data_IF_577591614408
#
_entry.id   IF_577591614408
#
_cell.length_a   1.000
_cell.length_b   1.000
_cell.length_c   1.000
_cell.angle_alpha   90.00
_cell.angle_beta   90.00
_cell.angle_gamma   90.00
#
_symmetry.space_group_name_H-M   'P 1'
#
loop_
_entity.id
_entity.type
_entity.pdbx_description
1 polymer ?
#
# COMPACT_ATOMS: atom_id res chain seq x y z
N UNK A 1 -35.96 -27.90 -60.85
CA UNK A 1 -35.19 -28.13 -59.47
C UNK A 1 -34.31 -27.93 -59.07
N UNK A 2 -33.97 -26.77 -58.39
CA UNK A 2 -32.80 -26.29 -57.55
C UNK A 2 -32.42 -26.82 -56.33
N UNK A 3 -31.58 -27.32 -55.66
CA UNK A 3 -31.27 -28.28 -53.83
C UNK A 3 -30.61 -27.18 -53.97
N UNK A 4 -30.87 -26.49 -52.63
CA UNK A 4 -30.31 -25.42 -51.89
C UNK A 4 -29.32 -26.12 -50.79
N UNK A 5 -28.42 -26.59 -50.84
CA UNK A 5 -27.61 -27.02 -50.04
C UNK A 5 -27.06 -26.24 -48.54
N UNK A 6 -27.87 -26.25 -47.52
CA UNK A 6 -27.96 -25.36 -46.58
C UNK A 6 -26.75 -25.94 -45.60
N UNK A 7 -25.25 -25.33 -45.59
CA UNK A 7 -23.90 -25.90 -44.79
C UNK A 7 -24.69 -25.09 -43.43
N UNK A 8 -24.95 -25.80 -41.97
CA UNK A 8 -25.04 -25.25 -40.84
C UNK A 8 -23.59 -25.79 -40.48
N UNK A 9 -22.79 -24.44 -40.61
CA UNK A 9 -21.46 -24.30 -39.40
C UNK A 9 -21.51 -24.46 -37.87
N UNK A 10 -21.56 -25.71 -37.29
CA UNK A 10 -21.94 -26.10 -36.00
C UNK A 10 -20.36 -25.30 -35.70
N UNK A 11 -20.53 -24.21 -34.38
CA UNK A 11 -19.55 -23.43 -33.65
C UNK A 11 -19.15 -24.63 -32.60
N UNK A 12 -18.41 -25.47 -32.70
CA UNK A 12 -18.05 -26.57 -31.71
C UNK A 12 -17.70 -25.78 -30.16
N UNK A 13 -18.76 -25.22 -29.66
CA UNK A 13 -17.89 -24.26 -27.96
C UNK A 13 -17.03 -25.33 -27.05
N UNK A 14 -15.75 -24.78 -27.01
CA UNK A 14 -14.89 -25.41 -25.99
C UNK A 14 -15.44 -25.83 -25.03
N UNK A 15 -15.24 -26.81 -24.03
CA UNK A 15 -16.00 -26.98 -22.78
C UNK A 15 -15.69 -25.97 -21.70
N UNK A 16 -16.23 -25.52 -20.79
CA UNK A 16 -15.96 -24.73 -20.07
C UNK A 16 -14.94 -24.65 -19.24
N UNK A 17 -14.45 -26.01 -18.79
CA UNK A 17 -13.29 -26.04 -18.04
C UNK A 17 -11.97 -25.89 -18.93
N UNK A 18 -12.19 -25.89 -20.11
CA UNK A 18 -10.63 -26.09 -20.82
C UNK A 18 -10.76 -24.29 -21.30
N UNK A 19 -11.37 -23.54 -21.12
CA UNK A 19 -11.64 -22.18 -21.49
C UNK A 19 -11.18 -21.36 -20.07
N UNK A 20 -11.41 -21.99 -19.07
CA UNK A 20 -11.04 -21.32 -17.61
C UNK A 20 -9.27 -21.71 -17.24
N UNK A 21 -8.60 -22.97 -17.91
CA UNK A 21 -7.28 -23.57 -18.24
C UNK A 21 -7.03 -21.95 -19.22
N UNK A 22 -7.24 -21.90 -19.85
CA UNK A 22 -6.20 -21.33 -21.90
C UNK A 22 -6.39 -20.02 -20.84
N UNK A 23 -7.57 -19.54 -20.41
CA UNK A 23 -7.54 -17.95 -19.46
C UNK A 23 -6.75 -17.95 -18.42
N UNK A 24 -6.35 -19.01 -17.68
CA UNK A 24 -5.65 -18.86 -16.21
C UNK A 24 -3.99 -19.28 -16.87
N UNK A 25 -3.95 -19.45 -17.89
CA UNK A 25 -2.35 -20.16 -18.48
C UNK A 25 -2.02 -18.38 -19.30
N UNK A 26 -3.22 -17.68 -19.92
CA UNK A 26 -2.83 -16.38 -20.40
C UNK A 26 -2.36 -15.07 -19.69
N UNK A 27 -3.12 -15.30 -18.54
CA UNK A 27 -3.12 -14.50 -16.64
C UNK A 27 -1.36 -14.58 -16.40
N UNK A 28 -1.58 -15.70 -16.42
CA UNK A 28 -0.24 -16.52 -15.85
C UNK A 28 1.25 -16.01 -16.85
N UNK A 29 0.99 -15.90 -17.78
CA UNK A 29 2.06 -15.96 -18.87
C UNK A 29 1.81 -14.37 -18.90
N UNK A 30 1.09 -13.30 -18.57
CA UNK A 30 1.34 -11.91 -18.40
C UNK A 30 1.99 -11.28 -17.19
N UNK A 31 1.60 -12.22 -16.39
CA UNK A 31 1.98 -11.95 -14.93
C UNK A 31 3.64 -12.11 -15.07
N UNK A 32 4.07 -13.24 -15.49
CA UNK A 32 5.86 -13.74 -15.36
C UNK A 32 5.97 -12.93 -16.09
N UNK A 33 5.76 -12.44 -17.25
CA UNK A 33 6.74 -11.08 -18.03
C UNK A 33 6.57 -9.85 -17.24
N UNK A 34 5.97 -10.11 -16.26
CA UNK A 34 5.56 -8.13 -15.33
C UNK A 34 6.38 -8.76 -14.40
N UNK A 35 6.43 -9.49 -13.64
CA UNK A 35 7.39 -10.31 -12.26
C UNK A 35 8.69 -9.88 -12.61
N UNK A 36 8.99 -10.63 -13.94
CA UNK A 36 10.60 -11.12 -14.96
C UNK A 36 11.37 -9.55 -15.06
N UNK A 37 10.64 -8.13 -15.14
CA UNK A 37 10.75 -6.46 -15.32
C UNK A 37 11.64 -6.08 -14.02
N UNK A 38 12.85 -6.24 -13.61
CA UNK A 38 13.62 -5.55 -12.64
C UNK A 38 12.99 -4.48 -12.27
N UNK A 39 12.23 -3.70 -11.66
CA UNK A 39 11.63 -2.06 -12.30
C UNK A 39 12.20 -1.50 -10.87
N UNK A 40 13.29 -2.07 -10.31
CA UNK A 40 14.11 -1.42 -8.89
C UNK A 40 14.51 0.07 -9.34
N UNK A 41 14.65 1.20 -8.37
CA UNK A 41 15.17 2.15 -8.92
C UNK A 41 16.76 2.32 -9.55
N UNK A 42 17.00 2.86 -10.01
CA UNK A 42 18.19 3.28 -11.08
C UNK A 42 18.90 1.87 -11.72
N UNK A 43 17.74 0.86 -12.34
CA UNK A 43 18.15 0.01 -12.82
C UNK A 43 17.23 0.62 -14.36
N UNK A 44 16.89 1.24 -14.47
CA UNK A 44 16.37 1.89 -16.09
C UNK A 44 15.37 0.92 -16.83
N UNK A 45 14.68 -0.12 -15.98
CA UNK A 45 13.86 -1.06 -16.64
C UNK A 45 12.22 -0.48 -16.34
N UNK A 46 12.24 0.77 -15.93
CA UNK A 46 10.74 1.08 -15.84
C UNK A 46 10.07 1.49 -17.52
N UNK A 47 10.80 1.86 -18.77
CA UNK A 47 10.31 2.03 -19.59
C UNK A 47 9.62 0.97 -20.68
N UNK A 48 10.28 -0.19 -20.03
CA UNK A 48 10.39 -1.85 -20.59
C UNK A 48 8.91 -2.49 -20.17
N UNK A 49 8.52 -1.93 -18.95
CA UNK A 49 7.61 -2.06 -18.08
C UNK A 49 6.31 -1.17 -18.78
N UNK A 50 6.12 0.23 -18.92
CA UNK A 50 5.42 1.28 -19.58
C UNK A 50 5.01 0.81 -20.71
N UNK A 51 5.92 0.29 -21.63
CA UNK A 51 5.92 -0.30 -22.82
C UNK A 51 4.99 -1.05 -22.93
N UNK A 52 5.19 -2.07 -22.26
CA UNK A 52 4.31 -3.67 -22.11
C UNK A 52 2.88 -2.63 -21.94
N UNK A 53 2.79 -2.22 -20.72
CA UNK A 53 2.00 -2.18 -20.09
C UNK A 53 0.41 -1.02 -21.48
N UNK A 54 1.10 -0.36 -21.69
CA UNK A 54 0.85 0.38 -22.75
C UNK A 54 0.23 -0.46 -24.11
N UNK A 55 0.70 -1.64 -24.48
CA UNK A 55 0.23 -2.34 -25.35
C UNK A 55 -0.72 -3.41 -24.77
N UNK A 56 -1.02 -3.88 -23.62
CA UNK A 56 -2.03 -4.38 -23.38
C UNK A 56 -2.90 -3.62 -23.10
N UNK A 57 -3.11 -2.65 -22.53
CA UNK A 57 -4.26 -0.92 -22.52
C UNK A 57 -4.62 -1.12 -24.22
N UNK A 58 -3.81 -0.84 -24.78
CA UNK A 58 -4.23 -0.87 -26.67
C UNK A 58 -4.85 -1.90 -27.18
N UNK A 59 -4.12 -3.15 -26.65
CA UNK A 59 -5.01 -4.89 -27.22
C UNK A 59 -6.50 -4.68 -26.24
N UNK A 60 -6.98 -4.11 -25.20
CA UNK A 60 -7.68 -4.31 -24.94
C UNK A 60 -8.98 -3.13 -25.50
N UNK A 61 -8.22 -2.44 -26.29
CA UNK A 61 -9.06 -0.96 -26.94
C UNK A 61 -8.87 0.18 -25.63
N UNK A 62 -8.44 -0.05 -25.04
CA UNK A 62 -8.11 1.72 -24.13
C UNK A 62 -6.89 1.86 -24.53
N UNK A 63 -7.14 3.54 -25.63
CA UNK A 63 -5.56 3.83 -26.55
C UNK A 63 -5.29 5.52 -25.87
N UNK A 64 -6.17 5.65 -25.20
CA UNK A 64 -6.28 7.34 -23.82
C UNK A 64 -4.96 6.55 -22.96
N UNK A 65 -3.61 6.50 -23.46
CA UNK A 65 -2.50 5.93 -22.41
C UNK A 65 -1.21 6.81 -22.59
N UNK A 66 -0.77 7.70 -21.28
CA UNK A 66 -0.24 9.17 -21.24
C UNK A 66 1.11 8.52 -20.65
N UNK A 67 2.03 8.51 -21.08
CA UNK A 67 3.38 7.96 -19.95
C UNK A 67 4.19 9.18 -19.39
N UNK A 68 4.38 9.50 -18.22
CA UNK A 68 4.82 10.69 -17.77
C UNK A 68 6.43 10.62 -17.28
N UNK A 69 7.16 10.94 -17.53
CA UNK A 69 8.97 11.09 -17.21
C UNK A 69 9.30 11.65 -15.61
N UNK A 70 9.83 11.41 -15.05
CA UNK A 70 10.09 12.02 -13.66
C UNK A 70 11.14 11.18 -13.20
N UNK A 71 12.00 12.15 -12.26
CA UNK A 71 13.10 11.74 -11.54
C UNK A 71 13.78 10.15 -11.91
N UNK A 72 14.16 9.54 -13.24
CA UNK A 72 15.17 9.19 -13.56
C UNK A 72 14.11 7.40 -13.48
N UNK A 73 12.29 8.07 -13.43
CA UNK A 73 11.50 6.73 -13.41
C UNK A 73 10.49 7.01 -14.66
N UNK A 74 9.08 6.27 -14.93
CA UNK A 74 8.20 6.67 -15.63
C UNK A 74 7.03 6.61 -14.40
N UNK A 75 5.74 7.24 -15.01
CA UNK A 75 4.65 6.64 -14.24
C UNK A 75 3.60 7.04 -15.67
N UNK A 76 2.15 5.87 -15.64
CA UNK A 76 1.46 5.74 -16.45
C UNK A 76 0.07 5.91 -16.43
N UNK A 77 -0.80 7.14 -17.21
CA UNK A 77 -1.93 7.16 -16.71
C UNK A 77 -2.56 6.72 -17.85
N UNK A 78 -3.48 6.11 -18.01
CA UNK A 78 -4.72 5.31 -18.69
C UNK A 78 -6.10 5.77 -18.68
N UNK A 79 -6.74 5.96 -19.34
CA UNK A 79 -8.53 6.13 -19.88
C UNK A 79 -9.13 5.75 -20.39
N UNK A 80 -10.11 4.88 -19.74
CA UNK A 80 -11.44 4.19 -20.25
C UNK A 80 -12.61 5.40 -20.03
N UNK A 81 -12.62 6.32 -21.26
CA UNK A 81 -13.89 6.99 -21.79
C UNK A 81 -15.16 6.55 -20.85
N UNK A 82 -16.30 7.25 -20.26
CA UNK A 82 -17.58 6.62 -20.17
C UNK A 82 -18.35 6.80 -22.02
N UNK A 83 -19.13 5.44 -21.73
CA UNK A 83 -19.67 5.36 -22.91
C UNK A 83 -20.94 5.64 -23.28
N UNK A 84 -21.62 5.73 -22.24
CA UNK A 84 -22.93 6.64 -22.04
C UNK A 84 -23.01 7.39 -20.45
N UNK A 85 -22.05 8.83 -20.66
CA UNK A 85 -21.74 9.52 -19.40
C UNK A 85 -23.09 9.70 -18.42
N UNK A 86 -23.10 9.29 -17.46
CA UNK A 86 -24.45 9.84 -16.11
C UNK A 86 -24.22 11.19 -15.65
N UNK A 87 -22.88 12.05 -15.54
CA UNK A 87 -22.47 13.18 -14.92
C UNK A 87 -21.43 12.76 -13.91
N UNK A 88 -21.22 11.51 -13.07
CA UNK A 88 -20.53 11.20 -12.31
C UNK A 88 -18.94 11.33 -12.55
N UNK A 89 -18.28 12.37 -11.53
CA UNK A 89 -17.25 12.36 -11.91
C UNK A 89 -16.31 11.06 -12.26
N UNK A 90 -15.16 10.67 -12.83
CA UNK A 90 -14.57 9.40 -12.84
C UNK A 90 -13.96 8.87 -11.50
N UNK A 91 -13.81 7.24 -11.79
CA UNK A 91 -13.32 6.29 -10.69
C UNK A 91 -11.62 6.33 -10.85
N UNK A 92 -10.84 6.70 -9.85
CA UNK A 92 -9.27 6.40 -10.23
C UNK A 92 -8.98 4.95 -9.55
N UNK A 93 -8.23 4.06 -10.62
CA UNK A 93 -7.59 3.07 -9.77
C UNK A 93 -5.97 2.95 -10.03
N UNK A 94 -5.69 2.61 -8.73
CA UNK A 94 -4.49 2.91 -8.49
C UNK A 94 -3.67 1.92 -8.25
N UNK A 95 -1.88 1.63 -8.34
CA UNK A 95 -1.18 0.55 -7.85
C UNK A 95 0.20 1.26 -9.08
N UNK A 96 1.47 0.30 -7.59
CA UNK A 96 2.68 0.86 -8.61
C UNK A 96 3.54 -0.02 -9.33
N UNK A 97 4.10 0.01 -9.80
CA UNK A 97 5.24 -0.79 -10.90
C UNK A 97 6.51 -1.30 -10.27
N UNK A 98 7.33 -0.19 -9.74
CA UNK A 98 8.23 -0.43 -9.26
C UNK A 98 8.21 -1.57 -8.04
N UNK A 99 9.68 -1.75 -7.81
CA UNK A 99 9.82 -2.93 -6.72
C UNK A 99 11.28 -2.24 -5.50
N UNK A 100 11.37 -2.98 -4.36
CA UNK A 100 12.23 -2.37 -3.62
C UNK A 100 13.45 -3.62 -3.91
N UNK A 101 14.76 -2.97 -4.07
CA UNK A 101 16.12 -4.01 -4.26
C UNK A 101 15.93 -5.14 -3.74
N UNK A 102 16.56 -6.44 -4.25
CA UNK A 102 16.60 -7.34 -3.95
C UNK A 102 17.97 -8.14 -4.26
N UNK A 103 19.31 -8.52 -3.51
CA UNK A 103 20.59 -9.08 -3.62
C UNK A 103 19.91 -10.45 -3.41
N UNK A 104 20.63 -10.89 -4.90
CA UNK A 104 20.42 -12.18 -5.31
C UNK A 104 21.43 -12.69 -4.68
N UNK A 105 22.55 -12.93 -3.27
CA UNK A 105 23.22 -13.31 -3.03
C UNK A 105 22.46 -14.11 -1.64
N UNK A 106 21.55 -13.60 -1.10
CA UNK A 106 20.47 -13.48 -0.08
C UNK A 106 19.28 -14.54 -0.30
N UNK A 107 19.27 -15.04 -1.59
CA UNK A 107 17.94 -16.01 -2.43
C UNK A 107 18.68 -17.15 -2.94
N UNK A 108 17.69 -18.23 -2.41
CA UNK A 108 18.21 -19.38 -3.05
C UNK A 108 17.85 -19.16 -4.61
N UNK A 109 17.37 -18.39 -5.46
CA UNK A 109 17.23 -17.90 -6.62
C UNK A 109 17.40 -16.58 -7.24
N UNK A 110 17.58 -16.62 -8.31
CA UNK A 110 17.24 -15.20 -8.69
C UNK A 110 15.86 -14.78 -8.51
N UNK A 111 16.44 -13.51 -7.49
CA UNK A 111 14.81 -13.11 -7.29
C UNK A 111 13.77 -12.39 -8.05
N UNK A 112 14.29 -12.24 -9.68
CA UNK A 112 13.88 -11.57 -10.81
C UNK A 112 13.60 -12.93 -11.68
N UNK A 113 13.38 -14.04 -11.35
CA UNK A 113 12.98 -14.79 -12.11
C UNK A 113 11.67 -15.80 -11.68
N UNK A 114 10.69 -15.44 -12.48
CA UNK A 114 8.72 -16.04 -12.00
C UNK A 114 9.18 -17.40 -12.04
N UNK A 115 8.44 -18.06 -10.60
CA UNK A 115 8.50 -19.12 -10.53
C UNK A 115 7.27 -19.93 -9.59
N UNK A 116 7.03 -20.83 -10.27
CA UNK A 116 5.82 -21.50 -9.43
C UNK A 116 5.83 -22.62 -8.55
N UNK A 117 5.83 -22.41 -7.28
CA UNK A 117 6.10 -23.61 -5.97
C UNK A 117 4.71 -23.22 -5.29
N UNK A 118 4.66 -24.63 -4.70
CA UNK A 118 3.69 -24.89 -3.53
C UNK A 118 2.62 -24.14 -3.55
N UNK A 119 2.11 -23.46 -4.59
CA UNK A 119 0.67 -23.36 -4.51
C UNK A 119 0.74 -22.20 -5.15
N UNK A 120 2.04 -21.31 -5.03
CA UNK A 120 2.12 -19.88 -4.94
C UNK A 120 2.74 -19.17 -6.41
N UNK A 121 2.73 -17.76 -6.96
CA UNK A 121 3.89 -17.63 -7.95
C UNK A 121 5.21 -16.86 -7.23
N UNK A 122 5.92 -16.93 -7.21
CA UNK A 122 7.43 -16.28 -6.77
C UNK A 122 8.48 -15.53 -7.51
N UNK A 123 8.64 -14.50 -6.93
CA UNK A 123 9.77 -13.26 -7.05
C UNK A 123 9.43 -11.92 -6.79
N UNK A 124 10.40 -11.30 -6.56
CA UNK A 124 10.12 -9.87 -6.48
C UNK A 124 9.39 -9.42 -6.86
N UNK A 125 8.71 -8.07 -6.62
CA UNK A 125 6.99 -7.56 -7.14
C UNK A 125 6.08 -8.78 -7.25
N UNK A 126 6.08 -9.88 -7.03
CA UNK A 126 4.89 -10.63 -7.01
C UNK A 126 3.52 -10.69 -5.98
N UNK A 127 3.53 -9.98 -4.63
CA UNK A 127 2.93 -9.60 -4.23
C UNK A 127 2.40 -7.75 -3.64
N UNK A 128 3.97 -7.42 -3.81
CA UNK A 128 3.88 -5.60 -3.94
C UNK A 128 4.58 -4.96 -5.34
N UNK A 129 3.67 -4.93 -6.04
CA UNK A 129 2.46 -4.39 -6.03
C UNK A 129 2.01 -5.59 -7.24
N UNK A 130 2.55 -5.93 -8.21
CA UNK A 130 2.76 -6.29 -9.38
C UNK A 130 1.51 -7.54 -9.65
N UNK A 131 1.22 -7.88 -8.65
CA UNK A 131 -0.43 -8.97 -8.59
C UNK A 131 -1.24 -8.13 -8.53
N UNK A 132 -1.58 -6.72 -8.16
CA UNK A 132 -2.82 -6.40 -7.79
C UNK A 132 -2.62 -5.35 -9.41
N UNK A 133 -1.60 -4.69 -9.63
CA UNK A 133 -1.52 -4.04 -11.40
C UNK A 133 -1.90 -4.86 -12.23
N UNK A 134 -1.45 -6.09 -12.18
CA UNK A 134 -2.63 -7.40 -13.46
C UNK A 134 -3.62 -7.38 -13.29
N UNK A 135 -4.03 -7.99 -11.71
CA UNK A 135 -5.44 -7.79 -11.32
C UNK A 135 -6.35 -6.49 -12.24
N UNK A 136 -5.81 -5.74 -11.64
CA UNK A 136 -6.89 -4.21 -12.63
C UNK A 136 -7.14 -4.43 -13.42
N UNK A 137 -5.84 -4.53 -14.59
CA UNK A 137 -5.45 -4.73 -15.96
C UNK A 137 -6.44 -5.66 -16.35
N UNK A 138 -6.33 -7.41 -15.87
CA UNK A 138 -6.69 -7.89 -16.89
C UNK A 138 -8.49 -8.00 -16.40
N UNK A 139 -8.91 -7.24 -15.36
CA UNK A 139 -10.49 -6.69 -15.39
C UNK A 139 -10.62 -6.10 -16.16
N UNK A 140 -9.77 -5.40 -16.56
CA UNK A 140 -10.77 -3.66 -17.45
C UNK A 140 -10.31 -4.91 -18.63
N UNK A 141 -9.18 -5.51 -19.40
CA UNK A 141 -9.21 -6.08 -20.41
C UNK A 141 -10.60 -6.99 -20.90
N UNK A 142 -11.01 -8.07 -19.56
CA UNK A 142 -11.84 -8.56 -19.79
C UNK A 142 -13.53 -7.99 -20.09
N UNK A 143 -13.55 -7.00 -19.26
CA UNK A 143 -14.89 -5.77 -19.02
C UNK A 143 -15.03 -5.57 -20.61
N UNK A 144 -13.48 -4.93 -20.87
CA UNK A 144 -14.03 -5.01 -22.21
C UNK A 144 -14.37 -5.62 -23.70
N UNK A 145 -13.69 -6.67 -23.28
CA UNK A 145 -14.45 -7.90 -24.34
C UNK A 145 -15.52 -8.37 -24.29
N UNK A 146 -15.92 -8.30 -22.91
CA UNK A 146 -17.63 -8.70 -22.33
C UNK A 146 -18.63 -7.32 -23.08
N UNK A 147 -18.36 -6.57 -23.64
CA UNK A 147 -18.80 -5.33 -24.18
C UNK A 147 -19.30 -4.60 -23.01
N UNK A 148 -18.84 -4.41 -21.88
CA UNK A 148 -18.95 -3.75 -20.67
C UNK A 148 -19.39 -2.26 -21.19
N UNK A 149 -19.89 -1.51 -20.69
CA UNK A 149 -20.15 0.27 -21.26
C UNK A 149 -20.34 0.74 -19.99
N UNK A 150 -19.33 1.56 -19.37
CA UNK A 150 -19.18 2.71 -18.21
C UNK A 150 -19.98 3.85 -18.61
N UNK A 151 -20.16 4.31 -17.77
CA UNK A 151 -21.67 5.39 -17.49
C UNK A 151 -20.39 6.65 -16.99
N UNK A 152 -19.37 6.28 -16.28
CA UNK A 152 -18.24 7.20 -16.06
C UNK A 152 -16.76 6.46 -16.17
N UNK A 153 -16.25 7.88 -16.62
CA UNK A 153 -14.80 7.36 -16.80
C UNK A 153 -13.98 6.60 -15.38
N UNK A 154 -13.29 5.74 -16.04
CA UNK A 154 -12.67 4.59 -15.45
C UNK A 154 -11.10 5.37 -15.86
N UNK A 155 -10.13 5.41 -14.67
CA UNK A 155 -8.91 6.31 -14.67
C UNK A 155 -8.29 5.08 -14.20
N UNK A 156 -7.21 5.09 -14.75
CA UNK A 156 -5.70 4.31 -14.41
C UNK A 156 -4.54 5.44 -13.82
N UNK A 157 -3.58 5.44 -12.79
CA UNK A 157 -2.58 5.44 -12.63
C UNK A 157 -1.56 4.30 -11.52
N UNK A 158 -0.72 4.01 -12.45
CA UNK A 158 0.35 3.41 -12.55
C UNK A 158 1.62 3.95 -11.75
N UNK A 159 2.13 4.16 -10.97
CA UNK A 159 3.24 5.31 -10.63
C UNK A 159 4.58 4.23 -10.44
N UNK A 160 5.84 4.59 -10.93
CA UNK A 160 6.95 3.83 -11.01
C UNK A 160 7.93 4.44 -9.69
N UNK A 161 7.82 4.80 -8.60
CA UNK A 161 8.58 5.01 -7.28
C UNK A 161 8.29 5.23 -5.97
N UNK A 162 6.87 4.10 -5.90
CA UNK A 162 6.19 4.66 -4.33
C UNK A 162 7.38 3.87 -3.13
N UNK A 163 8.12 3.18 -3.94
CA UNK A 163 8.78 2.25 -3.05
C UNK A 163 10.36 2.72 -3.20
N UNK A 164 10.38 4.14 -3.11
CA UNK A 164 11.53 5.17 -3.13
C UNK A 164 11.02 6.44 -2.76
N UNK A 165 10.72 7.57 -3.71
CA UNK A 165 10.51 8.13 -3.58
C UNK A 165 9.25 9.45 -3.57
N UNK A 166 8.10 8.42 -3.93
CA UNK A 166 6.98 8.39 -4.05
C UNK A 166 6.47 10.09 -4.83
N UNK A 167 7.59 10.92 -6.01
CA UNK A 167 7.20 11.69 -6.73
C UNK A 167 5.99 11.45 -7.38
N UNK A 168 5.74 10.08 -8.11
CA UNK A 168 4.95 9.98 -9.11
C UNK A 168 3.36 10.62 -8.50
N UNK A 169 2.95 9.85 -7.76
CA UNK A 169 1.93 9.99 -6.80
C UNK A 169 1.69 11.58 -6.48
N UNK A 170 2.92 12.45 -5.93
CA UNK A 170 3.22 13.67 -5.79
C UNK A 170 2.81 14.62 -6.96
N UNK A 171 3.65 14.34 -8.02
CA UNK A 171 2.92 15.23 -9.14
C UNK A 171 1.68 14.70 -9.79
N UNK A 172 1.39 13.66 -9.55
CA UNK A 172 -0.29 13.33 -9.95
C UNK A 172 -1.16 14.26 -9.04
N UNK A 173 -0.95 14.31 -7.73
CA UNK A 173 -1.94 15.05 -7.11
C UNK A 173 -1.71 16.56 -7.44
N UNK A 174 -0.29 17.15 -7.82
CA UNK A 174 -0.52 18.57 -8.24
C UNK A 174 -0.37 18.83 -9.90
N UNK A 175 0.72 18.49 -10.41
CA UNK A 175 1.23 18.28 -11.72
C UNK A 175 0.28 18.17 -12.74
N UNK A 176 0.07 16.51 -12.41
CA UNK A 176 -1.14 15.96 -13.61
C UNK A 176 -2.65 15.82 -13.11
N UNK A 177 -2.68 16.68 -12.03
CA UNK A 177 -4.07 16.51 -11.53
C UNK A 177 -5.56 16.71 -12.10
N UNK A 178 -5.04 17.26 -13.24
CA UNK A 178 -6.25 17.35 -14.77
C UNK A 178 -6.56 15.98 -15.51
N UNK A 179 -5.69 15.16 -15.15
CA UNK A 179 -5.28 13.88 -15.71
C UNK A 179 -5.74 12.78 -14.78
N UNK A 180 -5.74 13.22 -13.43
CA UNK A 180 -6.13 11.82 -12.36
C UNK A 180 -7.73 12.78 -11.73
N UNK A 181 -8.31 13.98 -12.51
CA UNK A 181 -9.53 14.31 -11.68
C UNK A 181 -10.61 13.42 -11.10
N UNK A 182 -10.84 12.56 -10.44
CA UNK A 182 -11.89 11.67 -9.82
C UNK A 182 -12.70 11.77 -8.81
N UNK A 183 -13.25 11.17 -8.33
CA UNK A 183 -14.79 11.23 -7.66
C UNK A 183 -14.07 10.36 -6.24
N UNK A 184 -13.10 9.91 -6.27
CA UNK A 184 -12.50 8.50 -5.37
C UNK A 184 -12.00 7.58 -6.33
N UNK A 185 -10.64 7.16 -5.34
CA UNK A 185 -9.33 6.43 -5.78
C UNK A 185 -10.14 4.65 -5.24
N UNK A 186 -9.27 3.95 -5.96
CA UNK A 186 -9.22 2.47 -5.58
C UNK A 186 -7.84 2.03 -5.81
N UNK A 187 -6.99 1.74 -4.69
CA UNK A 187 -6.03 1.62 -4.75
C UNK A 187 -6.14 -0.39 -4.13
N UNK A 188 -5.23 -0.57 -5.12
CA UNK A 188 -4.85 -1.92 -5.06
C UNK A 188 -3.78 -2.70 -4.24
N UNK A 189 -2.86 -1.54 -3.70
CA UNK A 189 -1.59 -1.55 -3.18
C UNK A 189 -2.03 -1.94 -1.60
N UNK A 190 -3.01 -1.41 -1.18
CA UNK A 190 -3.44 -1.61 0.17
C UNK A 190 -5.49 -2.34 0.55
N UNK A 191 -5.53 -2.87 1.23
CA UNK A 191 -6.56 -3.91 1.76
C UNK A 191 -6.31 -5.68 1.45
N UNK A 192 -7.19 -6.11 0.91
CA UNK A 192 -7.08 -7.66 0.68
C UNK A 192 -7.25 -8.26 1.73
N UNK A 193 -7.50 -9.47 1.60
CA UNK A 193 -8.01 -10.60 2.66
C UNK A 193 -7.02 -11.63 3.27
N UNK A 194 -7.57 -12.23 4.43
CA UNK A 194 -7.39 -12.90 5.12
C UNK A 194 -8.05 -14.01 5.33
N UNK A 195 -7.61 -15.27 4.37
CA UNK A 195 -8.72 -16.82 4.51
C UNK A 195 -7.37 -17.86 5.35
N UNK A 196 -8.67 -18.48 5.97
CA UNK A 196 -7.78 -19.65 7.11
C UNK A 196 -7.47 -20.56 5.87
N UNK A 197 -6.07 -21.56 6.45
CA UNK A 197 -6.21 -22.84 5.73
C UNK A 197 -7.65 -23.69 5.10
N UNK A 198 -8.50 -23.84 6.34
CA UNK A 198 -9.81 -24.30 6.18
C UNK A 198 -10.87 -23.39 5.22
N UNK A 199 -10.53 -22.64 4.55
CA UNK A 199 -11.45 -21.64 3.94
C UNK A 199 -12.09 -20.41 4.53
N UNK A 200 -12.61 -20.69 5.84
CA UNK A 200 -13.10 -19.74 6.33
C UNK A 200 -12.27 -17.99 6.46
N UNK A 201 -12.77 -17.07 6.07
CA UNK A 201 -12.88 -15.94 5.52
C UNK A 201 -12.74 -15.19 7.17
N UNK A 202 -11.62 -14.59 7.52
CA UNK A 202 -11.16 -13.75 8.55
C UNK A 202 -11.49 -12.48 8.08
N UNK A 203 -11.28 -11.95 7.05
CA UNK A 203 -12.07 -10.73 6.61
C UNK A 203 -10.84 -10.31 5.46
N UNK A 204 -11.91 -9.37 4.64
CA UNK A 204 -11.09 -8.32 3.81
C UNK A 204 -10.92 -6.84 4.59
N UNK A 205 -9.84 -6.15 4.13
CA UNK A 205 -9.60 -4.96 4.70
C UNK A 205 -9.99 -3.80 3.28
N UNK A 206 -10.50 -2.40 3.64
CA UNK A 206 -10.58 -1.29 3.44
C UNK A 206 -9.97 -0.24 3.79
N UNK A 207 -8.74 -0.32 3.75
CA UNK A 207 -7.53 1.05 3.62
C UNK A 207 -8.02 2.38 3.46
N UNK A 208 -8.81 2.62 4.55
CA UNK A 208 -9.01 4.23 4.95
C UNK A 208 -7.99 5.36 5.15
N UNK A 209 -7.09 4.62 5.87
CA UNK A 209 -6.05 5.89 6.38
C UNK A 209 -4.71 4.77 6.55
N UNK A 210 -4.04 6.16 6.58
CA UNK A 210 -2.28 5.68 7.15
C UNK A 210 -1.46 6.33 7.61
N UNK A 211 -0.53 5.72 8.40
CA UNK A 211 0.64 6.81 9.04
C UNK A 211 1.55 7.42 8.47
N UNK A 212 1.72 8.59 8.59
CA UNK A 212 2.32 9.84 8.01
C UNK A 212 4.13 9.26 8.70
N UNK A 213 4.76 8.98 7.62
CA UNK A 213 5.82 8.66 7.99
C UNK A 213 6.63 10.03 8.44
N UNK A 214 8.01 9.74 9.16
CA UNK A 214 8.57 10.94 9.29
C UNK A 214 10.38 10.88 9.82
N UNK A 215 10.92 10.91 9.42
CA UNK A 215 12.49 10.90 10.01
C UNK A 215 12.90 12.43 10.96
N UNK A 216 13.21 12.28 11.81
CA UNK A 216 13.94 13.29 12.80
C UNK A 216 15.29 13.30 12.96
N UNK A 217 15.94 14.09 12.61
CA UNK A 217 17.39 14.20 12.41
C UNK A 217 17.82 14.97 13.84
N UNK A 218 18.01 14.51 15.40
CA UNK A 218 18.76 15.01 16.25
C UNK A 218 20.31 15.31 15.79
N UNK A 219 20.83 16.37 16.08
CA UNK A 219 21.92 16.73 16.33
C UNK A 219 22.72 17.20 17.70
N UNK A 220 23.93 17.17 18.48
CA UNK A 220 24.13 17.80 19.28
C UNK A 220 25.76 18.27 19.09
N UNK A 221 25.77 19.27 19.25
CA UNK A 221 27.50 19.89 18.74
C UNK A 221 28.07 20.39 19.77
N UNK A 222 29.56 20.09 20.33
CA UNK A 222 30.40 20.78 20.89
C UNK A 222 31.88 20.73 20.14
N UNK A 223 32.85 21.88 21.81
CA UNK A 223 33.72 22.08 20.97
C UNK A 223 35.37 20.95 21.40
N UNK A 224 34.72 19.69 21.50
CA UNK A 224 35.63 18.56 21.87
C UNK A 224 36.76 19.15 22.99
N UNK A 225 37.22 18.70 23.04
CA UNK A 225 38.84 18.15 23.79
C UNK A 225 39.15 16.92 24.23
N UNK A 226 40.46 16.90 25.40
CA UNK A 226 41.23 16.05 25.21
C UNK A 226 40.30 15.16 26.26
N UNK A 227 40.24 13.55 26.46
CA UNK A 227 39.69 12.86 26.69
C UNK A 227 39.70 12.63 28.92
N UNK A 228 41.21 12.78 28.94
CA UNK A 228 41.40 13.13 30.39
C UNK A 228 41.12 14.60 31.25
N UNK A 229 40.44 15.17 30.60
CA UNK A 229 39.82 16.57 31.00
C UNK A 229 38.46 16.43 30.55
N UNK A 230 38.00 15.72 31.21
CA UNK A 230 36.10 15.71 31.38
C UNK A 230 35.11 16.86 31.56
N UNK A 231 34.23 16.93 30.93
CA UNK A 231 33.52 18.08 30.58
C UNK A 231 31.99 17.54 30.24
N UNK A 232 31.37 18.50 31.69
CA UNK A 232 29.66 18.22 31.81
C UNK A 232 28.95 18.20 30.60
N UNK A 233 29.24 19.05 29.65
CA UNK A 233 29.01 19.44 28.02
C UNK A 233 29.31 17.95 27.33
N UNK A 234 29.31 16.84 26.91
CA UNK A 234 29.59 15.48 26.50
C UNK A 234 28.26 15.62 25.49
N UNK A 235 28.45 15.79 24.01
CA UNK A 235 27.41 15.72 23.03
C UNK A 235 26.82 14.36 22.75
N UNK A 236 27.77 12.87 23.40
CA UNK A 236 26.94 11.80 23.29
C UNK A 236 26.36 11.47 24.78
N UNK A 237 26.55 12.13 25.80
CA UNK A 237 25.89 12.40 26.78
C UNK A 237 24.74 12.43 26.78
N UNK A 238 24.36 14.01 26.38
CA UNK A 238 23.23 14.93 26.01
C UNK A 238 22.39 14.52 25.17
N UNK A 239 22.96 13.68 23.91
CA UNK A 239 22.32 12.90 22.41
C UNK A 239 21.57 11.97 23.26
N UNK A 240 22.74 10.77 24.17
CA UNK A 240 21.68 9.74 24.84
C UNK A 240 21.06 10.05 26.34
N UNK A 241 20.83 11.48 26.58
CA UNK A 241 20.11 11.80 27.94
C UNK A 241 18.63 12.06 26.75
N UNK A 242 18.65 12.79 25.35
CA UNK A 242 17.69 13.24 24.97
C UNK A 242 16.69 11.79 24.35
N UNK A 243 17.29 10.71 23.68
CA UNK A 243 16.88 9.67 23.32
C UNK A 243 16.21 8.81 24.61
N UNK A 244 17.07 8.98 25.71
CA UNK A 244 15.97 8.00 26.81
C UNK A 244 14.81 8.56 27.00
N UNK A 245 14.24 10.24 26.66
CA UNK A 245 13.87 10.83 27.04
C UNK A 245 12.00 10.22 25.76
N UNK A 246 13.12 10.29 24.61
CA UNK A 246 11.70 10.35 23.80
C UNK A 246 11.50 9.02 23.62
N UNK A 247 12.22 7.76 24.11
CA UNK A 247 11.68 6.35 24.57
C UNK A 247 10.54 6.18 25.71
N UNK A 248 11.07 6.72 26.74
CA UNK A 248 10.08 7.05 27.89
C UNK A 248 8.94 7.50 27.54
N UNK A 249 8.49 8.73 26.31
CA UNK A 249 7.80 9.37 25.89
C UNK A 249 6.57 8.82 25.55
N UNK A 250 5.50 8.44 25.88
CA UNK A 250 3.79 7.97 25.65
C UNK A 250 3.06 9.23 24.59
N UNK A 251 2.74 9.59 23.18
CA UNK A 251 2.02 9.89 22.72
C UNK A 251 0.81 10.38 23.14
N UNK A 252 -0.36 10.87 23.18
CA UNK A 252 -1.51 10.83 23.81
C UNK A 252 -2.06 9.92 22.88
N UNK A 253 -3.32 8.32 23.38
CA UNK A 253 -4.17 7.87 22.70
C UNK A 253 -4.78 8.78 21.31
N UNK A 254 -4.97 8.14 20.75
CA UNK A 254 -6.05 9.18 19.41
C UNK A 254 -6.60 8.02 18.94
N UNK A 255 -8.09 8.12 18.68
CA UNK A 255 -9.21 7.03 17.53
C UNK A 255 -9.65 7.86 16.43
N UNK A 256 -9.60 7.17 15.63
CA UNK A 256 -10.56 7.72 14.24
C UNK A 256 -11.28 6.35 13.72
N UNK A 257 -11.81 6.82 12.39
CA UNK A 257 -13.20 6.10 12.29
C UNK A 257 -12.27 4.59 11.56
N UNK A 258 -11.21 4.41 11.30
CA UNK A 258 -10.54 3.14 10.92
C UNK A 258 -10.08 2.40 11.60
N UNK A 259 -9.18 3.38 12.82
CA UNK A 259 -8.98 2.93 14.14
C UNK A 259 -10.13 1.68 14.95
N UNK A 260 -11.10 2.67 15.08
CA UNK A 260 -12.40 2.69 16.15
C UNK A 260 -12.95 1.05 14.91
N UNK A 261 -12.97 0.94 13.92
CA UNK A 261 -14.00 -0.22 13.26
C UNK A 261 -12.74 -1.03 13.11
N UNK A 262 -11.52 -0.97 13.26
CA UNK A 262 -10.93 -2.60 13.76
C UNK A 262 -10.71 -2.93 15.14
N UNK A 263 -11.18 -2.02 15.74
CA UNK A 263 -11.06 -2.30 17.25
C UNK A 263 -12.48 -2.89 17.82
N UNK A 264 -13.33 -2.40 17.07
CA UNK A 264 -15.45 -2.95 17.29
C UNK A 264 -14.95 -3.74 16.58
N UNK A 265 -14.62 -4.07 15.65
CA UNK A 265 -14.44 -5.66 15.06
C UNK A 265 -13.68 -6.87 15.96
N UNK A 266 -12.35 -6.34 16.44
CA UNK A 266 -11.62 -7.15 17.42
C UNK A 266 -12.72 -7.29 18.56
N UNK A 267 -13.29 -6.58 18.79
CA UNK A 267 -13.87 -6.84 20.23
C UNK A 267 -15.48 -8.27 19.91
N UNK A 268 -15.50 -7.86 18.73
CA UNK A 268 -16.51 -8.92 18.57
C UNK A 268 -16.06 -10.33 18.14
N UNK A 269 -14.79 -10.51 17.81
CA UNK A 269 -14.20 -11.95 17.28
C UNK A 269 -13.34 -12.59 18.92
N UNK A 270 -13.01 -11.44 19.61
CA UNK A 270 -12.13 -11.50 20.56
C UNK A 270 -13.08 -11.49 21.69
N UNK A 271 -13.11 -13.22 22.64
CA UNK A 271 -14.09 -13.15 23.51
C UNK A 271 -12.90 -13.21 24.82
N UNK A 272 -12.15 -13.26 24.77
CA UNK A 272 -11.12 -13.37 25.58
C UNK A 272 -10.42 -11.98 26.63
N UNK A 273 -9.14 -11.93 27.35
CA UNK A 273 -8.61 -11.04 27.95
C UNK A 273 -8.41 -9.86 26.96
N UNK A 274 -8.00 -10.01 25.90
CA UNK A 274 -7.71 -8.89 25.06
C UNK A 274 -8.56 -8.20 24.41
N UNK A 275 -10.12 -8.85 23.93
CA UNK A 275 -11.18 -8.41 23.01
C UNK A 275 -11.97 -7.90 24.89
N UNK A 276 -11.53 -8.09 25.73
CA UNK A 276 -12.18 -7.38 27.05
C UNK A 276 -11.26 -6.33 27.12
N UNK A 277 -10.04 -5.95 27.05
CA UNK A 277 -9.36 -4.53 26.68
C UNK A 277 -9.85 -4.01 25.98
N UNK A 278 -10.13 -4.61 24.70
CA UNK A 278 -10.57 -3.51 23.41
C UNK A 278 -11.84 -2.84 23.71
N UNK A 279 -13.11 -3.45 24.31
CA UNK A 279 -14.17 -2.93 24.87
C UNK A 279 -13.71 -2.07 25.73
N UNK A 280 -13.39 -2.29 26.55
CA UNK A 280 -13.03 -1.11 27.76
C UNK A 280 -12.16 -0.21 27.33
N UNK A 281 -11.27 0.18 26.50
CA UNK A 281 -11.07 1.08 25.37
C UNK A 281 -11.85 1.87 24.44
N UNK A 282 -12.35 0.98 24.08
CA UNK A 282 -13.58 2.21 23.13
C UNK A 282 -14.75 2.25 23.79
N UNK A 283 -14.76 2.23 24.47
CA UNK A 283 -15.77 3.06 25.69
C UNK A 283 -15.09 4.36 26.33
N UNK A 284 -13.64 4.36 26.84
CA UNK A 284 -12.96 5.26 26.72
C UNK A 284 -11.81 5.41 26.01
N UNK A 285 -11.40 6.13 24.81
CA UNK A 285 -10.50 6.25 23.52
C UNK A 285 -9.08 7.01 24.53
N UNK A 286 -9.40 7.70 25.51
CA UNK A 286 -8.41 8.70 26.01
C UNK A 286 -7.35 7.90 27.27
N UNK A 287 -8.24 6.84 27.85
CA UNK A 287 -7.87 6.04 28.73
C UNK A 287 -6.29 5.70 28.54
N UNK A 288 -5.15 6.05 28.97
CA UNK A 288 -3.92 6.53 28.53
C UNK A 288 -3.23 4.53 29.06
N UNK A 289 -3.65 4.26 30.13
CA UNK A 289 -3.58 2.81 30.89
C UNK A 289 -3.73 1.58 29.58
N UNK A 290 -4.81 2.00 29.17
CA UNK A 290 -5.49 0.52 28.41
C UNK A 290 -5.11 1.01 26.96
N UNK A 291 -4.84 2.33 26.54
CA UNK A 291 -4.11 2.02 25.13
C UNK A 291 -2.37 1.33 25.31
N UNK A 292 -2.14 1.33 26.46
CA UNK A 292 -0.37 1.15 26.99
C UNK A 292 -0.29 -0.49 26.27
N UNK A 293 -1.83 -1.24 27.35
CA UNK A 293 -2.33 -2.68 27.14
C UNK A 293 -1.65 -2.83 25.90
N UNK A 294 -2.63 -2.51 25.05
CA UNK A 294 -3.58 -2.74 23.53
C UNK A 294 -2.34 -2.42 22.77
N UNK A 295 -0.96 -1.82 23.09
CA UNK A 295 0.20 -1.70 22.53
C UNK A 295 0.78 -2.51 21.99
N UNK A 296 0.92 -3.76 22.52
CA UNK A 296 1.64 -4.67 23.26
C UNK A 296 1.40 -5.56 21.80
N UNK A 297 -0.23 -5.78 21.53
CA UNK A 297 -0.72 -6.05 20.29
C UNK A 297 -0.82 -6.09 19.30
N UNK A 298 -0.84 -4.63 19.41
CA UNK A 298 -1.67 -3.89 17.89
C UNK A 298 -0.83 -2.14 17.86
N UNK A 299 1.00 -2.66 17.70
CA UNK A 299 1.51 -1.59 18.14
C UNK A 299 0.98 -0.31 17.16
N UNK A 300 1.25 1.13 17.66
CA UNK A 300 0.78 2.11 16.66
C UNK A 300 -0.57 2.63 16.76
N UNK A 301 -1.49 1.11 16.67
CA UNK A 301 -3.04 1.74 16.30
C UNK A 301 -3.86 2.65 17.35
N UNK A 302 -3.34 2.97 18.34
CA UNK A 302 -3.95 3.86 19.60
C UNK A 302 -2.93 5.46 19.47
N UNK A 303 -1.74 5.35 18.91
CA UNK A 303 -1.04 6.91 18.66
C UNK A 303 -0.33 6.70 17.71
N UNK A 304 0.37 8.12 17.86
CA UNK A 304 1.99 8.79 17.08
C UNK A 304 2.97 7.43 18.43
N UNK A 305 4.10 7.19 17.34
CA UNK A 305 4.87 6.06 17.88
C UNK A 305 6.32 6.69 16.83
N UNK A 306 7.51 6.78 17.87
CA UNK A 306 8.46 6.90 17.40
C UNK A 306 9.62 6.18 18.36
N UNK A 307 10.76 5.66 17.10
CA UNK A 307 11.60 4.91 17.61
C UNK A 307 13.04 5.54 16.62
N UNK A 308 13.83 5.48 18.14
CA UNK A 308 15.57 5.67 17.05
C UNK A 308 16.31 4.82 16.62
N UNK A 309 16.38 4.92 15.17
CA UNK A 309 16.78 3.96 14.28
C UNK A 309 18.46 3.90 13.50
N UNK A 310 18.75 4.98 13.87
CA UNK A 310 20.10 5.49 13.90
C UNK A 310 21.43 5.92 14.99
N UNK A 311 22.49 5.60 15.01
CA UNK A 311 23.23 6.77 16.26
C UNK A 311 24.69 6.63 15.83
N UNK A 312 25.48 7.94 15.75
CA UNK A 312 26.38 7.94 15.46
C UNK A 312 27.16 9.15 16.18
N UNK A 313 28.61 9.46 16.61
CA UNK A 313 29.26 9.85 17.35
C UNK A 313 30.78 9.90 17.76
N UNK A 314 31.31 10.91 17.98
CA UNK A 314 32.87 10.65 17.93
C UNK A 314 33.71 10.48 17.02
N UNK A 315 34.97 11.09 17.27
CA UNK A 315 36.10 10.92 16.12
C UNK A 315 37.33 10.26 16.68
N UNK A 316 37.46 10.05 17.75
CA UNK A 316 39.27 9.37 18.18
C UNK A 316 38.14 9.03 19.64
N UNK A 317 39.07 7.61 20.28
CA UNK A 317 38.94 7.20 21.65
C UNK A 317 39.43 8.10 22.53
N UNK A 318 40.26 8.91 22.35
CA UNK A 318 40.94 9.90 23.64
C UNK A 318 40.28 11.32 23.08
N UNK A 319 39.30 11.45 22.56
CA UNK A 319 39.35 12.79 22.81
C UNK A 319 37.38 13.02 22.98
N UNK A 320 37.22 14.00 23.83
CA UNK A 320 35.95 14.35 23.86
C UNK A 320 35.02 14.51 22.17
N UNK A 321 33.66 13.99 22.45
CA UNK A 321 32.98 14.02 20.72
C UNK A 321 32.81 15.28 20.68
N UNK A 322 33.10 15.95 19.26
CA UNK A 322 32.29 17.47 18.62
C UNK A 322 31.06 17.52 18.19
N UNK A 323 30.72 16.10 18.07
CA UNK A 323 29.46 16.02 17.79
C UNK A 323 28.62 14.42 17.87
N UNK A 324 27.49 14.75 18.24
CA UNK A 324 26.63 13.47 18.23
C UNK A 324 25.34 13.42 17.03
N UNK A 325 24.79 12.19 16.50
CA UNK A 325 23.48 12.43 15.81
C UNK A 325 22.94 10.90 16.13
N UNK A 326 21.73 11.03 15.88
CA UNK A 326 20.84 10.16 15.27
C UNK A 326 19.37 10.11 15.05
N UNK A 327 19.23 9.92 14.07
CA UNK A 327 17.80 9.73 13.70
C UNK A 327 16.64 8.81 14.63
N UNK A 328 15.38 9.55 14.05
CA UNK A 328 14.44 9.26 15.28
C UNK A 328 13.09 9.51 14.40
N UNK A 329 12.74 7.70 13.54
CA UNK A 329 12.09 7.58 12.84
C UNK A 329 10.89 7.77 13.22
N UNK A 330 9.57 8.14 12.80
CA UNK A 330 8.23 8.18 13.71
C UNK A 330 6.98 7.75 12.41
N UNK A 331 6.07 7.14 13.22
CA UNK A 331 4.95 6.94 12.60
C UNK A 331 3.68 7.50 13.20
N UNK A 332 3.44 8.94 12.62
CA UNK A 332 2.60 9.83 13.27
C UNK A 332 1.13 9.16 12.65
N UNK A 333 0.32 8.91 13.92
CA UNK A 333 -1.52 8.85 13.78
C UNK A 333 -1.99 10.15 12.66
N UNK A 334 -2.74 9.89 11.78
CA UNK A 334 -3.61 10.76 10.89
C UNK A 334 -4.20 11.79 11.73
N UNK A 335 -4.40 12.64 11.01
CA UNK A 335 -4.80 14.27 11.65
C UNK A 335 -3.44 14.97 12.41
N UNK A 336 -2.44 14.38 13.22
CA UNK A 336 -1.53 14.57 13.79
C UNK A 336 -0.38 15.31 12.29
N UNK A 337 0.07 16.75 12.87
CA UNK A 337 1.01 17.42 11.99
C UNK A 337 2.62 16.86 12.23
N UNK A 338 2.92 16.74 11.79
CA UNK A 338 4.65 16.33 11.18
C UNK A 338 5.52 17.46 12.35
N UNK A 339 5.15 18.87 12.06
CA UNK A 339 6.02 19.49 12.86
C UNK A 339 5.48 19.91 14.54
N UNK A 340 4.00 19.66 14.87
CA UNK A 340 3.38 19.32 16.55
C UNK A 340 4.62 18.44 17.10
N UNK A 341 4.90 17.14 16.09
CA UNK A 341 5.43 16.41 16.83
C UNK A 341 6.87 16.36 17.04
N UNK A 342 7.81 17.30 15.71
CA UNK A 342 9.23 17.83 15.67
C UNK A 342 8.99 18.42 17.54
N UNK A 343 8.20 19.79 17.48
CA UNK A 343 7.82 20.50 18.47
C UNK A 343 8.30 19.27 19.96
N UNK A 344 7.41 18.48 19.64
CA UNK A 344 7.24 17.84 21.12
C UNK A 344 8.50 17.22 21.10
N UNK A 345 9.50 16.56 20.37
CA UNK A 345 10.32 16.07 19.98
C UNK A 345 11.25 16.92 20.71
N UNK A 346 11.24 18.32 20.10
CA UNK A 346 12.05 19.25 20.79
C UNK A 346 12.48 19.71 21.84
N UNK A 347 10.96 19.60 22.90
CA UNK A 347 10.72 19.80 23.85
C UNK A 347 11.15 18.61 24.85
N UNK A 348 11.28 17.30 24.55
CA UNK A 348 11.92 16.47 25.17
C UNK A 348 13.48 16.30 24.97
N UNK A 349 13.98 16.67 24.30
CA UNK A 349 15.36 16.19 24.14
C UNK A 349 15.95 17.69 24.38
N UNK A 350 15.27 18.52 24.28
CA UNK A 350 15.99 19.83 25.32
C UNK A 350 17.06 20.83 24.19
N UNK A 351 17.34 22.07 25.09
CA UNK A 351 17.37 22.98 23.82
C UNK A 351 19.42 22.77 23.21
N UNK A 352 19.98 21.94 23.69
CA UNK A 352 21.18 21.70 23.36
C UNK A 352 21.29 20.39 22.21
N UNK A 353 19.73 20.20 21.70
CA UNK A 353 19.97 19.17 20.89
C UNK A 353 19.15 20.19 19.35
N UNK A 354 19.51 20.32 18.53
CA UNK A 354 18.96 20.61 17.34
C UNK A 354 17.84 19.52 16.43
N UNK A 355 16.90 19.69 16.40
CA UNK A 355 16.08 18.86 15.48
C UNK A 355 15.58 18.93 14.62
N UNK A 356 16.41 18.48 13.07
CA UNK A 356 15.31 18.87 11.61
C UNK A 356 14.46 17.61 11.24
N UNK A 357 13.65 18.16 10.85
CA UNK A 357 12.59 17.53 9.48
C UNK A 357 13.76 16.51 8.33
N UNK A 358 13.90 15.23 8.71
CA UNK A 358 14.41 14.66 7.18
C UNK A 358 13.15 14.06 6.51
N UNK A 359 13.54 12.55 5.92
CA UNK A 359 12.45 12.25 4.89
C UNK A 359 11.08 11.96 5.33
N UNK A 360 9.77 12.41 4.44
CA UNK A 360 9.11 12.29 4.73
C UNK A 360 7.69 11.95 3.78
N UNK A 361 6.52 10.77 4.64
CA UNK A 361 5.44 10.81 3.40
C UNK A 361 4.50 12.59 3.73
N UNK A 362 3.66 11.96 2.88
CA UNK A 362 2.52 13.55 2.72
C UNK A 362 2.15 13.26 4.03
N UNK A 363 1.60 14.26 5.02
CA UNK A 363 0.19 14.00 5.99
C UNK A 363 -1.09 13.91 5.24
N UNK A 364 -1.92 12.90 5.82
CA UNK A 364 -3.41 12.68 5.61
C UNK A 364 -3.99 12.78 6.30
N UNK A 365 -5.49 12.94 5.80
CA UNK A 365 -6.58 12.58 6.71
C UNK A 365 -7.61 11.29 6.41
N UNK A 366 -7.90 10.47 7.47
CA UNK A 366 -8.82 9.28 7.02
C UNK A 366 -9.74 9.68 5.69
N UNK A 367 -9.75 8.70 4.71
CA UNK A 367 -11.06 8.92 3.70
C UNK A 367 -12.39 8.55 4.43
N UNK A 368 -13.55 9.43 3.69
CA UNK A 368 -14.79 9.22 4.74
C UNK A 368 -15.15 7.41 4.45
N UNK A 369 -16.00 6.77 5.47
CA UNK A 369 -16.23 5.17 5.37
C UNK A 369 -17.82 6.11 4.18
N UNK A 370 -17.46 5.39 2.56
CA UNK A 370 -18.91 5.91 1.70
C UNK A 370 -19.50 4.12 2.02
N UNK A 371 -20.77 4.36 1.38
CA UNK A 371 -21.56 3.03 1.95
C UNK A 371 -21.69 2.65 0.45
N UNK A 372 -22.12 3.19 -0.60
CA UNK A 372 -21.46 2.92 -1.90
C UNK A 372 -20.68 1.74 -2.29
N UNK A 373 -19.38 3.00 -1.87
CA UNK A 373 -17.80 1.57 -2.19
C UNK A 373 -18.02 0.32 -1.15
N UNK A 374 -18.44 0.42 -0.30
CA UNK A 374 -18.21 -0.75 0.89
C UNK A 374 -19.63 -1.69 0.33
N UNK A 375 -20.72 -1.42 -0.11
CA UNK A 375 -21.82 -2.23 -0.74
C UNK A 375 -20.84 -2.68 -2.07
N UNK A 376 -20.37 -1.92 -2.47
CA UNK A 376 -20.32 -2.54 -4.44
C UNK A 376 -18.99 -3.56 -4.19
N UNK A 377 -18.11 -3.23 -2.90
CA UNK A 377 -17.03 -3.78 -2.68
C UNK A 377 -17.48 -5.59 -2.05
N UNK A 378 -18.52 -5.68 -1.07
CA UNK A 378 -19.28 -6.43 -0.58
C UNK A 378 -19.48 -7.28 -1.41
N UNK A 379 -20.54 -6.59 -2.40
CA UNK A 379 -20.96 -7.18 -3.74
C UNK A 379 -19.85 -8.49 -4.63
N UNK A 380 -18.89 -7.52 -4.62
CA UNK A 380 -17.57 -7.86 -5.66
C UNK A 380 -17.31 -8.89 -4.82
N UNK A 381 -17.10 -9.21 -3.43
CA UNK A 381 -16.14 -9.74 -2.74
C UNK A 381 -17.28 -11.24 -2.15
N UNK A 382 -18.32 -10.98 -2.80
CA UNK A 382 -19.28 -12.05 -2.52
C UNK A 382 -19.44 -12.95 -3.70
N UNK A 383 -18.90 -12.37 -5.23
CA UNK A 383 -18.28 -13.74 -6.38
C UNK A 383 -17.82 -14.73 -5.90
N UNK A 384 -17.14 -14.89 -4.57
CA UNK A 384 -15.65 -15.43 -4.25
C UNK A 384 -15.96 -16.32 -2.61
N UNK A 385 -16.27 -14.90 -2.00
CA UNK A 385 -16.70 -15.34 -0.74
C UNK A 385 -17.59 -14.84 -0.19
N UNK A 386 -18.97 -15.90 -0.11
CA UNK A 386 -20.47 -15.41 0.69
C UNK A 386 -19.73 -14.36 2.00
N UNK A 387 -20.24 -13.58 2.33
CA UNK A 387 -20.45 -13.02 3.60
C UNK A 387 -19.37 -12.48 4.34
N UNK A 388 -18.32 -12.37 3.47
CA UNK A 388 -16.66 -12.12 3.77
C UNK A 388 -16.89 -10.53 4.26
N UNK A 389 -16.65 -10.05 5.89
CA UNK A 389 -16.43 -9.27 6.41
C UNK A 389 -15.60 -8.16 5.91
N UNK A 390 -16.02 -7.14 5.71
CA UNK A 390 -15.32 -5.84 5.54
C UNK A 390 -14.64 -5.25 6.14
N UNK A 391 -13.78 -4.67 6.72
CA UNK A 391 -12.99 -4.11 8.07
C UNK A 391 -12.37 -2.72 7.33
N UNK A 392 -12.62 -1.73 7.90
CA UNK A 392 -11.87 -0.39 7.55
C UNK A 392 -10.87 -0.65 8.42
N UNK A 393 -9.60 0.06 7.37
CA UNK A 393 -8.36 -0.08 8.16
C UNK A 393 -7.24 0.80 8.04
N UNK A 394 -6.36 1.17 8.84
CA UNK A 394 -5.29 2.36 9.33
C UNK A 394 -3.66 1.32 8.67
N UNK A 395 -3.46 2.14 7.81
CA UNK A 395 -2.52 0.87 6.90
C UNK A 395 -1.23 1.62 8.86
N UNK A 396 -0.11 0.85 8.84
CA UNK A 396 1.22 1.38 9.65
C UNK A 396 2.13 2.02 8.91
N UNK A 397 2.26 1.65 7.28
CA UNK A 397 3.33 1.86 6.48
C UNK A 397 2.29 2.75 5.68
N UNK A 398 3.26 3.70 4.73
CA UNK A 398 2.41 4.62 3.60
C UNK A 398 2.18 4.20 2.16
N UNK A 399 1.38 4.97 1.88
CA UNK A 399 1.24 4.54 -0.14
C UNK A 399 1.37 5.39 -0.55
N UNK A 400 1.13 5.58 -1.82
CA UNK A 400 0.87 7.07 -2.58
C UNK A 400 -1.04 7.41 -2.20
N UNK A 401 -1.51 6.78 -1.55
CA UNK A 401 -3.03 7.07 -1.42
C UNK A 401 -2.96 8.12 0.12
N UNK A 402 -1.64 8.25 0.28
CA UNK A 402 -1.74 10.05 0.86
C UNK A 402 -1.48 11.15 -0.04
N UNK A 403 -0.58 10.93 -1.06
CA UNK A 403 -0.76 12.25 -1.84
C UNK A 403 -1.94 12.67 -2.88
N UNK A 404 -2.82 11.39 -2.88
CA UNK A 404 -4.15 11.40 -3.57
C UNK A 404 -5.08 12.27 -2.69
N UNK A 405 -4.99 11.46 -1.69
CA UNK A 405 -5.87 11.75 -0.56
C UNK A 405 -5.81 13.83 -0.01
N UNK A 406 -4.33 14.03 -0.03
CA UNK A 406 -4.03 15.56 -0.30
C UNK A 406 -4.79 16.03 -1.28
N UNK A 407 -4.90 15.82 -2.83
CA UNK A 407 -5.35 16.54 -3.65
C UNK A 407 -6.74 16.44 -3.50
N UNK A 408 -7.70 15.98 -2.55
CA UNK A 408 -8.84 16.10 -2.00
C UNK A 408 -9.92 15.12 -3.04
N UNK A 409 -8.84 13.80 -3.42
CA UNK A 409 -9.54 13.15 -3.80
C UNK A 409 -9.75 11.90 -2.71
N UNK A 410 -10.65 11.28 -2.31
CA UNK A 410 -10.54 10.11 -1.35
C UNK A 410 -9.52 8.42 -1.81
N UNK A 411 -9.30 7.84 -0.93
CA UNK A 411 -8.62 6.59 -1.54
C UNK A 411 -9.17 5.49 -0.68
N UNK A 412 -9.62 4.41 -1.05
CA UNK A 412 -9.51 3.45 -0.94
C UNK A 412 -8.52 2.19 -1.20
N UNK A 413 -8.29 1.69 -0.17
CA UNK A 413 -7.42 0.31 -0.30
C UNK A 413 -8.19 -0.79 -0.05
N UNK A 414 -8.19 -1.38 -1.26
CA UNK A 414 -9.22 -2.28 -1.62
C UNK A 414 -8.90 -3.26 -2.98
N UNK A 415 -9.03 -4.62 -2.47
CA UNK A 415 -8.37 -5.53 -3.30
C UNK A 415 -8.95 -6.89 -3.20
N UNK A 416 -8.67 -7.53 -4.59
CA UNK A 416 -9.44 -9.43 -4.72
C UNK A 416 -7.95 -9.85 -4.55
N UNK A 417 -6.94 -10.03 -3.70
CA UNK A 417 -6.23 -10.41 -3.59
C UNK A 417 -6.33 -10.68 -2.13
N UNK A 418 -5.52 -12.28 -1.69
CA UNK A 418 -5.48 -12.64 -0.18
C UNK A 418 -4.35 -13.63 0.20
N UNK A 419 -4.20 -13.65 1.23
CA UNK A 419 -3.11 -14.17 1.90
C UNK A 419 -3.96 -15.51 3.03
N UNK A 420 -2.99 -16.48 3.39
CA UNK A 420 -3.26 -17.45 4.19
C UNK A 420 -2.86 -16.89 5.76
N UNK A 421 -3.83 -16.98 5.99
CA UNK A 421 -3.55 -16.95 7.93
C UNK A 421 -2.53 -17.11 8.44
N UNK A 422 -1.59 -16.57 9.40
CA UNK A 422 -0.46 -17.21 9.57
C UNK A 422 1.02 -17.23 8.44
N UNK A 423 0.60 -17.02 7.06
CA UNK A 423 1.71 -16.85 6.42
C UNK A 423 1.82 -15.89 5.62
N UNK A 424 3.00 -15.66 5.85
CA UNK A 424 3.70 -14.26 4.92
C UNK A 424 4.00 -14.47 3.61
N UNK A 425 3.16 -13.05 2.96
CA UNK A 425 3.75 -12.62 1.48
C UNK A 425 5.33 -12.46 0.91
N UNK A 426 6.17 -12.46 2.07
CA UNK A 426 7.31 -11.70 1.66
C UNK A 426 8.04 -10.94 1.62
N UNK A 427 6.74 -9.69 1.49
CA UNK A 427 7.29 -8.41 0.52
C UNK A 427 8.07 -7.55 1.48
N UNK A 428 8.66 -6.94 0.55
CA UNK A 428 9.97 -6.81 1.32
C UNK A 428 11.61 -7.84 1.51
N UNK A 429 11.37 -9.12 1.63
CA UNK A 429 11.81 -9.63 2.18
C UNK A 429 12.16 -10.94 1.35
N UNK A 430 12.71 -12.33 1.58
CA UNK A 430 13.39 -13.33 0.88
C UNK A 430 11.82 -13.81 0.32
N UNK A 431 12.05 -14.50 -0.63
CA UNK A 431 10.75 -15.82 -1.08
C UNK A 431 9.50 -14.94 -1.31
N UNK A 432 9.50 -13.69 -2.02
CA UNK A 432 8.37 -13.03 -2.04
C UNK A 432 7.24 -13.68 -2.86
N UNK A 433 5.74 -13.52 -2.91
CA UNK A 433 5.52 -14.44 -2.97
C UNK A 433 3.62 -14.05 -3.56
N UNK A 434 2.75 -14.23 -4.27
CA UNK A 434 1.57 -14.56 -4.02
C UNK A 434 0.85 -15.51 -4.57
N UNK A 435 -0.25 -16.23 -3.21
CA UNK A 435 -1.13 -17.31 -3.75
C UNK A 435 -1.74 -17.65 -5.27
N UNK A 436 -1.58 -18.40 -6.22
CA UNK A 436 -1.90 -19.19 -7.57
C UNK A 436 -3.45 -18.67 -6.84
N UNK A 437 -4.04 -19.46 -6.17
CA UNK A 437 -5.73 -18.58 -6.40
C UNK A 437 -6.40 -17.68 -6.21
N UNK A 438 -5.66 -16.55 -5.29
CA UNK A 438 -5.75 -15.54 -4.99
C UNK A 438 -5.32 -14.64 -6.10
N UNK A 439 -4.47 -14.79 -7.38
CA UNK A 439 -3.81 -13.74 -8.24
C UNK A 439 -4.92 -13.95 -9.28
N UNK A 440 -5.31 -15.02 -9.72
CA UNK A 440 -6.74 -15.62 -10.62
C UNK A 440 -7.92 -14.90 -9.55
N UNK A 441 -8.17 -15.26 -8.81
CA UNK A 441 -9.15 -15.20 -7.97
C UNK A 441 -9.78 -13.80 -7.98
N UNK A 442 -8.86 -12.75 -7.68
CA UNK A 442 -8.73 -11.22 -7.61
C UNK A 442 -9.36 -10.99 -8.65
N UNK A 443 -9.18 -11.14 -10.09
CA UNK A 443 -9.95 -10.79 -11.60
C UNK A 443 -11.14 -10.23 -11.34
N UNK A 444 -12.32 -11.47 -11.28
CA UNK A 444 -14.15 -11.38 -10.92
C UNK A 444 -14.06 -10.58 -10.30
N UNK A 445 -13.40 -10.43 -8.73
CA UNK A 445 -13.71 -9.37 -8.07
C UNK A 445 -13.11 -8.09 -8.66
N UNK A 446 -12.93 -7.47 -8.99
CA UNK A 446 -12.43 -6.31 -9.74
C UNK A 446 -13.11 -6.42 -10.50
N UNK A 447 -13.38 -6.96 -11.21
CA UNK A 447 -14.62 -6.95 -12.81
C UNK A 447 -15.96 -6.64 -12.13
N UNK A 448 -16.40 -7.27 -11.20
CA UNK A 448 -17.67 -6.77 -10.36
C UNK A 448 -17.85 -5.43 -10.16
N UNK A 449 -16.40 -5.06 -8.90
CA UNK A 449 -16.62 -4.03 -8.48
C UNK A 449 -16.83 -2.79 -9.14
N UNK A 450 -16.33 -3.14 -10.63
CA UNK A 450 -16.45 -1.67 -11.58
C UNK A 450 -17.05 -1.85 -11.91
N UNK A 451 -18.03 -3.18 -12.50
CA UNK A 451 -19.62 -2.96 -13.00
C UNK A 451 -20.28 -2.19 -11.86
N UNK A 452 -20.06 -2.29 -10.71
CA UNK A 452 -21.42 -1.59 -9.43
C UNK A 452 -21.01 -0.32 -10.03
N UNK A 453 -19.65 0.32 -9.29
CA UNK A 453 -19.23 1.73 -9.57
C UNK A 453 -19.09 2.25 -10.72
N UNK A 454 -19.16 2.23 -11.94
CA UNK A 454 -19.01 2.72 -12.98
C UNK A 454 -20.08 1.93 -13.85
N UNK A 455 -20.92 1.45 -13.80
CA UNK A 455 -21.54 0.34 -14.62
C UNK A 455 -23.29 1.45 -14.40
#
# INVERSE_FOLDING_TARGET
>A
MLFKSLLLAATLAAPAAAQTDTRREAERALFEKIVEIPTVEGRGQMPKLTALLKEEFRKAGITNVVVKDHDGTQSLIARWPAAKPSGKKPILLMAHMDVVEANPADWKYDPFTFREEGGYYLGRGASDNKAALVGILLALQNLKRAGFQPTRDIIVLYTGDEESTGNGANRAASEWRSLINAEYALNGDAGGGRVYADGRVEGFGMQIAEKTYADFKLTVTNRGGHSSRPRPDNAIYTLAGALKAIEAHRFPPMINAASRAYFERTAEQDKGRYGELVRKWLEDPTDRDTADLLETNDPGFTRTRCVATQISGGHAPNALPQRAEANVNCRIFPGVKIEEVRRQLQTLAGPDVTIAVGETSPESDASPIRADIVEAYRAALATRFKDAPIVPLMSAGATDGAAIRNAGIPVYGVGGLWSIVGQSSGSHGLDERVLIEAFHGQVPIWEELLRRLAG
#
